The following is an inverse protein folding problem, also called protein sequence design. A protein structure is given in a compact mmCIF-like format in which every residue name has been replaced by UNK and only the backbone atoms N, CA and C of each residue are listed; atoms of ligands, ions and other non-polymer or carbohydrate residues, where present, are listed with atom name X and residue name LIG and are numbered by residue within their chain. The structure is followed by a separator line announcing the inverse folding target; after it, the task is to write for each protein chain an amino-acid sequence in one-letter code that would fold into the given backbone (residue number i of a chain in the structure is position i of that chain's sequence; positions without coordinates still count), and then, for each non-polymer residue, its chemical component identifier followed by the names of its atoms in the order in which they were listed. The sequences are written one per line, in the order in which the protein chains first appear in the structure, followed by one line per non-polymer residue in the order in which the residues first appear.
data_IF_773997482411
#
_entry.id   IF_773997482411
#
_cell.length_a   1.000
_cell.length_b   1.000
_cell.length_c   1.000
_cell.angle_alpha   90.00
_cell.angle_beta   90.00
_cell.angle_gamma   90.00
#
_symmetry.space_group_name_H-M   'P 1'
#
loop_
_entity.id
_entity.type
_entity.pdbx_description
1 polymer ?
#
# COMPACT_ATOMS: atom_id res chain seq x y z
N UNK A 1 14.20 19.47 2.49
CA UNK A 1 12.89 18.77 1.88
C UNK A 1 12.23 18.34 3.32
N UNK A 2 11.41 18.74 4.13
CA UNK A 2 10.22 18.74 5.15
C UNK A 2 10.02 17.07 4.86
N UNK A 3 10.09 16.16 5.67
CA UNK A 3 9.03 14.87 5.63
C UNK A 3 8.18 14.45 7.07
N UNK A 4 8.54 15.76 7.95
CA UNK A 4 7.92 15.58 9.14
C UNK A 4 6.23 16.34 9.17
N UNK A 5 4.82 15.65 9.37
CA UNK A 5 3.83 15.67 9.69
C UNK A 5 3.56 16.64 10.84
N UNK A 6 3.26 17.87 10.98
CA UNK A 6 3.41 18.91 12.16
C UNK A 6 1.67 19.03 12.16
N UNK A 7 1.91 18.49 13.52
CA UNK A 7 0.59 18.85 14.74
C UNK A 7 0.19 20.37 14.53
N UNK A 8 -1.12 20.49 14.62
CA UNK A 8 -1.99 21.39 15.37
C UNK A 8 -3.30 20.84 16.18
N UNK A 9 -3.75 21.76 16.81
CA UNK A 9 -4.95 21.63 17.50
C UNK A 9 -6.46 21.20 16.63
N UNK A 10 -6.01 21.81 15.57
CA UNK A 10 -7.17 21.28 14.32
C UNK A 10 -6.66 20.03 13.44
N UNK A 11 -5.67 19.60 13.67
CA UNK A 11 -5.63 18.20 13.23
C UNK A 11 -3.73 18.54 12.56
N UNK A 12 -3.31 17.10 11.47
CA UNK A 12 -2.13 17.17 11.00
C UNK A 12 -2.19 18.50 10.07
N UNK A 13 -0.94 18.64 9.39
CA UNK A 13 -0.89 19.71 8.45
C UNK A 13 -0.71 19.12 7.13
N UNK A 14 -0.21 17.56 6.95
CA UNK A 14 0.40 17.21 6.06
C UNK A 14 0.22 15.52 6.46
N UNK A 15 0.01 14.56 5.38
CA UNK A 15 0.57 13.33 5.60
C UNK A 15 1.20 12.46 4.71
N UNK A 16 2.52 12.86 4.92
CA UNK A 16 3.57 12.07 4.45
C UNK A 16 3.87 10.41 4.90
N UNK A 17 3.58 10.35 5.94
CA UNK A 17 3.50 8.98 7.32
C UNK A 17 2.56 8.00 5.96
N UNK A 18 1.66 8.40 5.32
CA UNK A 18 0.49 7.77 4.97
C UNK A 18 -0.87 7.22 5.98
N UNK A 19 -0.54 7.48 6.62
CA UNK A 19 -1.68 7.66 8.19
C UNK A 19 -1.25 6.63 9.19
N UNK A 20 0.23 6.45 9.31
CA UNK A 20 0.36 5.39 10.35
C UNK A 20 2.03 6.16 10.81
N UNK A 21 1.88 5.91 11.95
CA UNK A 21 2.76 6.15 13.06
C UNK A 21 3.30 5.57 14.08
N UNK A 22 4.50 4.73 13.53
CA UNK A 22 5.19 3.79 15.03
C UNK A 22 4.35 2.47 15.27
N UNK A 23 3.57 2.35 13.87
CA UNK A 23 2.38 0.97 13.89
C UNK A 23 1.27 1.27 14.20
N UNK A 24 0.90 2.58 14.35
CA UNK A 24 -0.46 3.19 15.04
C UNK A 24 -0.68 4.21 14.20
N UNK A 25 -2.52 4.20 13.84
CA UNK A 25 -3.33 4.71 12.76
C UNK A 25 -2.71 6.15 13.66
N UNK A 26 -2.61 7.27 12.95
CA UNK A 26 -3.19 8.62 13.19
C UNK A 26 -4.02 9.42 12.95
N UNK A 27 -5.53 8.89 12.76
CA UNK A 27 -6.61 9.27 12.70
C UNK A 27 -6.89 10.12 11.11
N UNK A 28 -5.60 9.80 10.23
CA UNK A 28 -5.62 10.16 8.91
C UNK A 28 -5.97 9.41 7.72
N UNK A 29 -6.17 9.99 6.45
CA UNK A 29 -6.37 8.75 5.67
C UNK A 29 -5.15 7.28 5.34
N UNK A 30 -5.23 6.23 5.42
CA UNK A 30 -4.46 5.32 4.85
C UNK A 30 -4.10 5.13 4.12
N UNK A 31 -3.01 5.53 3.26
CA UNK A 31 -1.78 5.56 1.83
C UNK A 31 -1.18 4.48 2.12
N UNK A 32 -1.39 3.37 1.39
CA UNK A 32 -0.36 2.69 1.03
C UNK A 32 0.45 2.85 -0.87
N UNK A 33 1.91 2.51 -0.65
CA UNK A 33 1.97 3.03 -2.25
C UNK A 33 2.52 0.99 -2.24
N UNK A 34 2.45 0.29 -3.18
CA UNK A 34 3.10 -0.26 -3.96
C UNK A 34 4.06 -0.59 -5.10
N UNK A 35 4.92 -1.44 -5.21
CA UNK A 35 6.04 -1.41 -6.46
C UNK A 35 5.48 -2.49 -6.71
N UNK A 36 5.29 -2.42 -8.19
CA UNK A 36 4.94 -3.85 -8.66
C UNK A 36 5.92 -3.93 -9.83
N UNK A 37 6.51 -5.25 -9.63
CA UNK A 37 7.80 -5.63 -10.52
C UNK A 37 6.78 -5.88 -12.44
N UNK A 38 6.98 -5.53 -13.12
CA UNK A 38 7.01 -5.71 -14.54
C UNK A 38 6.66 -7.23 -14.47
N UNK A 39 5.56 -7.60 -15.63
CA UNK A 39 5.23 -9.14 -15.89
C UNK A 39 6.78 -9.29 -16.68
N UNK A 40 7.25 -10.58 -16.29
CA UNK A 40 8.53 -10.94 -16.84
C UNK A 40 8.04 -11.59 -18.01
N UNK A 41 6.74 -12.19 -18.54
CA UNK A 41 6.56 -12.64 -19.70
C UNK A 41 5.81 -11.65 -20.76
N UNK A 42 6.73 -10.50 -21.46
CA UNK A 42 6.39 -9.78 -22.51
C UNK A 42 7.09 -10.13 -23.74
N UNK A 43 5.90 -9.52 -24.85
CA UNK A 43 6.27 -10.25 -26.18
C UNK A 43 7.71 -9.39 -26.68
N UNK A 44 8.59 -8.91 -26.31
CA UNK A 44 9.91 -8.11 -26.75
C UNK A 44 10.77 -9.22 -26.54
N UNK A 45 11.44 -9.66 -27.60
CA UNK A 45 12.50 -10.60 -28.16
C UNK A 45 13.93 -10.52 -26.79
N UNK A 46 14.15 -11.20 -25.47
CA UNK A 46 15.03 -11.54 -24.99
C UNK A 46 15.90 -12.37 -25.52
N UNK A 47 17.72 -12.08 -25.01
CA UNK A 47 18.27 -13.12 -25.41
C UNK A 47 18.56 -14.12 -24.33
N UNK A 48 19.18 -14.99 -24.59
CA UNK A 48 19.21 -16.36 -23.91
C UNK A 48 20.43 -17.15 -24.64
N UNK A 49 21.11 -18.37 -24.07
CA UNK A 49 21.36 -19.49 -24.58
C UNK A 49 20.59 -20.72 -25.06
N UNK A 50 20.37 -21.66 -25.98
CA UNK A 50 20.56 -22.88 -26.08
C UNK A 50 20.88 -23.98 -25.40
N UNK A 51 20.48 -25.16 -25.26
CA UNK A 51 21.66 -26.15 -24.41
C UNK A 51 22.70 -26.41 -25.42
N UNK A 52 23.40 -26.00 -25.99
CA UNK A 52 24.17 -26.03 -26.89
C UNK A 52 25.23 -24.94 -26.28
N UNK A 53 24.80 -23.82 -25.58
CA UNK A 53 25.42 -22.37 -25.36
C UNK A 53 25.23 -21.78 -26.35
N UNK A 54 24.80 -21.40 -27.36
CA UNK A 54 24.59 -20.62 -28.39
C UNK A 54 23.67 -19.49 -28.28
N UNK A 55 24.42 -18.47 -28.62
CA UNK A 55 23.24 -17.61 -28.28
C UNK A 55 22.01 -17.64 -29.12
N UNK A 56 20.74 -17.32 -28.47
CA UNK A 56 19.15 -17.14 -29.35
C UNK A 56 18.90 -16.21 -28.74
N UNK A 57 17.32 -15.73 -29.82
CA UNK A 57 16.61 -14.79 -28.72
C UNK A 57 15.23 -15.58 -28.64
N UNK A 58 14.91 -15.22 -27.36
CA UNK A 58 13.43 -15.80 -26.72
C UNK A 58 12.24 -14.98 -26.96
N UNK A 59 11.52 -15.23 -27.46
CA UNK A 59 10.06 -14.97 -26.94
C UNK A 59 9.13 -15.84 -26.89
N UNK A 60 8.28 -14.68 -25.41
CA UNK A 60 7.53 -15.35 -24.79
C UNK A 60 6.12 -14.93 -26.05
N UNK A 61 5.02 -16.08 -26.09
CA UNK A 61 3.85 -15.65 -26.54
C UNK A 61 3.08 -16.63 -25.91
N UNK A 62 1.36 -15.32 -26.03
CA UNK A 62 0.17 -15.96 -25.01
C UNK A 62 -0.03 -14.50 -24.71
N UNK A 63 -0.90 -14.54 -24.00
CA UNK A 63 -1.44 -13.32 -23.46
C UNK A 63 -1.19 -13.02 -21.79
N UNK A 64 -0.26 -11.99 -21.91
CA UNK A 64 0.20 -11.30 -20.91
C UNK A 64 -0.41 -10.46 -20.90
N UNK A 65 -0.81 -9.38 -19.35
CA UNK A 65 -0.98 -8.10 -19.11
C UNK A 65 0.33 -7.61 -19.09
N UNK A 66 0.19 -6.26 -20.01
CA UNK A 66 1.71 -5.03 -19.68
C UNK A 66 1.76 -4.48 -18.47
N UNK A 67 0.83 -4.35 -17.22
CA UNK A 67 0.58 -4.14 -16.29
C UNK A 67 -0.46 -4.55 -15.56
N UNK A 68 0.24 -5.36 -14.77
CA UNK A 68 -0.55 -5.81 -13.24
C UNK A 68 -1.32 -4.91 -12.47
N UNK A 69 -0.69 -3.52 -12.19
CA UNK A 69 -0.70 -2.82 -11.37
C UNK A 69 -2.53 -2.52 -11.40
N UNK A 70 -2.87 -2.18 -12.73
CA UNK A 70 -4.10 -1.44 -12.74
C UNK A 70 -5.26 -2.18 -12.14
N UNK A 71 -5.08 -4.01 -12.74
CA UNK A 71 -5.54 -4.80 -11.30
C UNK A 71 -5.50 -5.02 -10.36
N UNK A 72 -4.38 -5.02 -9.80
CA UNK A 72 -4.09 -5.04 -8.48
C UNK A 72 -4.02 -3.93 -7.23
N UNK A 73 -4.62 -3.01 -8.26
CA UNK A 73 -5.11 -1.49 -7.23
C UNK A 73 -6.39 -1.93 -6.44
N UNK A 74 -7.16 -2.18 -6.66
CA UNK A 74 -8.61 -2.85 -6.17
C UNK A 74 -8.21 -3.79 -5.26
N UNK A 75 -7.38 -5.34 -5.66
CA UNK A 75 -6.91 -6.23 -4.85
C UNK A 75 -6.17 -5.98 -3.55
N UNK A 76 -5.46 -4.85 -3.95
CA UNK A 76 -4.78 -4.33 -2.84
C UNK A 76 -5.68 -3.56 -1.87
N UNK A 77 -6.47 -2.86 -2.27
CA UNK A 77 -7.46 -2.23 -1.37
C UNK A 77 -8.51 -3.00 -0.70
N UNK A 78 -9.13 -4.27 -1.08
CA UNK A 78 -9.69 -5.11 -0.23
C UNK A 78 -8.87 -6.16 0.15
N UNK A 79 -7.48 -6.28 0.35
CA UNK A 79 -6.97 -7.17 1.40
C UNK A 79 -6.68 -6.12 2.57
N UNK A 80 -6.42 -4.83 2.09
CA UNK A 80 -5.73 -4.09 3.52
C UNK A 80 -7.44 -3.24 4.07
N UNK A 81 -8.66 -3.58 3.38
CA UNK A 81 -9.85 -3.54 4.46
C UNK A 81 -9.68 -4.55 4.98
N UNK A 82 -9.28 -5.90 4.75
CA UNK A 82 -10.01 -6.98 5.03
C UNK A 82 -8.85 -7.19 6.86
N UNK A 83 -7.60 -6.87 6.31
CA UNK A 83 -6.76 -6.63 7.83
C UNK A 83 -7.20 -5.56 8.55
N UNK A 84 -7.72 -4.67 8.16
CA UNK A 84 -8.09 -3.54 9.29
C UNK A 84 -9.09 -4.15 9.91
N UNK A 85 -10.49 -4.83 9.06
CA UNK A 85 -11.20 -5.28 10.17
C UNK A 85 -11.19 -6.52 10.71
N UNK A 86 -9.97 -6.83 10.57
CA UNK A 86 -9.68 -7.68 11.92
C UNK A 86 -9.32 -7.03 12.61
N UNK A 87 -8.10 -6.32 12.74
CA UNK A 87 -7.28 -5.44 13.87
C UNK A 87 -8.78 -5.10 14.61
N UNK A 88 -9.63 -4.35 13.34
CA UNK A 88 -10.44 -3.29 14.47
C UNK A 88 -11.58 -4.51 14.95
N UNK A 89 -11.76 -5.36 14.80
CA UNK A 89 -12.95 -6.36 15.44
C UNK A 89 -12.39 -6.68 16.55
N UNK A 90 -10.77 -6.89 16.80
CA UNK A 90 -9.59 -8.12 18.03
C UNK A 90 -9.93 -6.45 18.88
N UNK A 91 -9.72 -5.15 18.67
CA UNK A 91 -9.94 -3.85 19.33
C UNK A 91 -10.92 -4.12 19.74
N UNK A 92 -12.24 -4.02 19.21
CA UNK A 92 -13.79 -3.82 19.99
C UNK A 92 -13.65 -5.10 21.03
N UNK A 93 -13.20 -6.25 20.33
CA UNK A 93 -13.28 -7.72 21.77
C UNK A 93 -12.67 -7.02 22.77
N UNK A 94 -11.25 -6.89 22.63
CA UNK A 94 -10.48 -6.67 24.04
C UNK A 94 -10.48 -5.34 24.33
N UNK A 95 -11.08 -4.26 24.40
CA UNK A 95 -11.32 -2.77 24.82
C UNK A 95 -12.50 -2.50 24.61
N UNK A 96 -13.23 -3.28 24.20
CA UNK A 96 -15.13 -2.31 24.16
C UNK A 96 -15.38 -1.57 24.80
N UNK A 97 -15.05 -1.80 26.42
CA UNK A 97 -15.51 -1.08 27.51
C UNK A 97 -14.45 0.25 28.21
N UNK A 98 -13.36 0.26 27.49
CA UNK A 98 -12.25 1.34 28.13
C UNK A 98 -12.96 2.76 27.08
N UNK A 99 -12.69 3.21 28.18
CA UNK A 99 -13.02 4.89 27.73
C UNK A 99 -11.47 5.57 28.14
N UNK A 100 -11.04 6.35 26.93
CA UNK A 100 -9.76 7.35 27.13
C UNK A 100 -10.19 8.89 27.08
N UNK A 101 -9.49 9.00 28.49
CA UNK A 101 -9.29 10.23 28.46
C UNK A 101 -8.89 11.03 27.89
N UNK A 102 -7.49 10.79 27.35
CA UNK A 102 -7.06 11.39 26.13
C UNK A 102 -7.72 12.36 24.90
N UNK A 103 -7.72 13.67 25.01
CA UNK A 103 -8.35 14.40 23.66
C UNK A 103 -8.53 13.75 22.28
N UNK A 104 -9.06 13.49 21.25
CA UNK A 104 -9.24 13.25 20.15
C UNK A 104 -8.98 14.70 19.23
N UNK A 105 -7.90 14.45 18.89
CA UNK A 105 -6.82 15.60 17.81
C UNK A 105 -7.55 15.13 16.26
N UNK A 106 -8.44 16.15 15.43
CA UNK A 106 -8.96 15.54 14.15
C UNK A 106 -7.14 15.03 13.48
N UNK A 107 -7.86 14.44 12.34
CA UNK A 107 -7.05 13.43 11.44
C UNK A 107 -6.31 14.62 10.80
N UNK A 108 -6.86 15.27 10.41
CA UNK A 108 -6.33 16.78 9.10
C UNK A 108 -6.76 18.33 9.63
N UNK A 109 -6.38 19.12 9.16
CA UNK A 109 -7.08 20.27 9.29
C UNK A 109 -8.34 20.52 7.75
N UNK A 110 -9.52 20.78 8.43
CA UNK A 110 -10.87 21.20 7.69
C UNK A 110 -10.07 22.40 6.56
N UNK A 111 -10.36 22.25 5.51
CA UNK A 111 -10.26 23.00 4.21
C UNK A 111 -11.37 23.52 3.60
#
# INVERSE_FOLDING_TARGET
EQHRDELTPEGFLSNHAGGVLGGISSGQDLIVRIALKPTSSITTAGRSINLKGEAIEVVTKGRHDPCVGVRATPIAEAMLAIVLLDHALRHRAQNALVQCSTPVIPGSVAH
#
